data_IF_443713540291
#
_entry.id   IF_443713540291
#
_cell.length_a   1.000
_cell.length_b   1.000
_cell.length_c   1.000
_cell.angle_alpha   90.00
_cell.angle_beta   90.00
_cell.angle_gamma   90.00
#
_symmetry.space_group_name_H-M   'P 1'
#
loop_
_entity.id
_entity.type
_entity.pdbx_description
1 polymer ?
#
# COMPACT_ATOMS: atom_id res chain seq x y z
N UNK A 1 -3.55 42.73 5.72
CA UNK A 1 -2.57 42.34 5.20
C UNK A 1 -1.97 40.89 6.02
N UNK A 2 -2.81 39.89 5.83
CA UNK A 2 -3.25 38.65 6.43
C UNK A 2 -1.35 37.60 6.17
N UNK A 3 -0.67 37.07 7.35
CA UNK A 3 0.00 36.48 7.05
C UNK A 3 0.24 34.88 6.37
N UNK A 4 1.52 34.99 5.74
CA UNK A 4 1.63 33.49 5.69
C UNK A 4 2.33 33.09 6.04
N UNK A 5 1.67 32.07 6.88
CA UNK A 5 2.78 30.84 7.52
C UNK A 5 2.49 29.63 7.19
N UNK A 6 3.76 29.61 6.22
CA UNK A 6 3.79 28.38 5.90
C UNK A 6 4.16 27.43 6.75
N UNK A 7 3.35 26.56 7.09
CA UNK A 7 3.32 25.22 7.98
C UNK A 7 4.59 24.17 7.53
N UNK A 8 5.51 23.88 7.65
CA UNK A 8 6.49 22.81 7.27
C UNK A 8 5.62 21.30 6.84
N UNK A 9 6.11 20.69 5.98
CA UNK A 9 6.14 19.45 6.18
C UNK A 9 6.75 18.02 6.99
N UNK A 10 5.32 17.70 8.11
CA UNK A 10 6.54 16.62 8.65
C UNK A 10 5.27 15.96 9.42
N UNK A 11 3.69 15.40 9.23
CA UNK A 11 3.08 14.63 9.50
C UNK A 11 2.18 13.61 9.05
N UNK A 12 2.88 13.01 8.10
CA UNK A 12 1.51 12.36 7.20
C UNK A 12 2.40 11.37 6.52
N UNK A 13 3.30 10.56 7.20
CA UNK A 13 4.15 9.61 6.25
C UNK A 13 3.24 7.84 6.90
N UNK A 14 2.35 7.75 7.78
CA UNK A 14 2.30 6.54 8.25
C UNK A 14 0.56 6.40 8.61
N UNK A 15 -0.15 5.86 7.43
CA UNK A 15 -1.57 5.64 7.50
C UNK A 15 -2.04 4.24 7.68
N UNK A 16 -2.00 3.41 8.63
CA UNK A 16 -2.29 2.66 9.10
C UNK A 16 -3.83 1.76 8.25
N UNK A 17 -3.92 1.09 7.50
CA UNK A 17 -5.11 0.30 7.37
C UNK A 17 -5.96 0.02 8.72
N UNK A 18 -7.16 0.17 9.42
CA UNK A 18 -7.98 -0.75 9.92
C UNK A 18 -7.64 -2.05 10.06
N UNK A 19 -7.76 -2.73 11.20
CA UNK A 19 -7.53 -4.23 10.92
C UNK A 19 -8.81 -5.18 10.17
N UNK A 20 -10.14 -4.61 10.50
CA UNK A 20 -10.56 -5.63 9.80
C UNK A 20 -10.90 -4.75 8.10
N UNK A 21 -9.99 -4.28 7.80
CA UNK A 21 -10.50 -3.89 6.55
C UNK A 21 -9.07 -4.83 6.16
N UNK A 22 -7.99 -4.59 6.39
CA UNK A 22 -6.91 -6.13 6.30
C UNK A 22 -7.43 -7.57 6.41
N UNK A 23 -8.08 -8.14 7.28
CA UNK A 23 -8.55 -9.35 7.57
C UNK A 23 -9.47 -9.77 6.49
N UNK A 24 -10.40 -9.42 6.10
CA UNK A 24 -11.26 -9.24 5.01
C UNK A 24 -10.38 -9.34 3.75
N UNK A 25 -9.47 -8.52 3.54
CA UNK A 25 -8.67 -9.10 2.26
C UNK A 25 -7.58 -9.84 2.69
N UNK A 26 -7.27 -10.22 3.83
CA UNK A 26 -6.32 -11.47 4.28
C UNK A 26 -7.45 -12.93 4.04
N UNK A 27 -8.66 -13.02 4.19
CA UNK A 27 -9.02 -14.06 3.98
C UNK A 27 -9.38 -14.04 2.63
N UNK A 28 -9.64 -12.80 1.16
CA UNK A 28 -9.31 -13.11 -0.03
C UNK A 28 -7.89 -13.46 -0.34
N UNK A 29 -7.15 -12.98 -0.38
CA UNK A 29 -5.97 -13.00 -1.19
C UNK A 29 -4.66 -13.89 -0.02
N UNK A 30 -4.83 -13.53 1.30
CA UNK A 30 -3.56 -14.35 2.23
C UNK A 30 -3.93 -15.97 1.79
N UNK A 31 -3.15 -16.34 2.86
CA UNK A 31 -2.49 -15.79 4.19
C UNK A 31 -0.98 -14.72 3.36
N UNK A 32 -1.20 -13.64 4.16
CA UNK A 32 0.53 -12.97 3.78
C UNK A 32 1.13 -13.09 4.79
N UNK A 33 2.02 -13.42 4.16
CA UNK A 33 3.35 -13.96 4.74
C UNK A 33 4.52 -12.89 5.35
N UNK A 34 3.91 -11.71 4.54
CA UNK A 34 5.11 -10.26 4.74
C UNK A 34 4.23 -9.18 4.47
N UNK A 35 4.45 -8.40 5.57
CA UNK A 35 4.46 -6.70 5.45
C UNK A 35 5.61 -6.12 5.00
N UNK A 36 5.47 -5.60 3.58
CA UNK A 36 6.84 -5.35 3.35
C UNK A 36 7.37 -4.04 3.93
N UNK A 37 6.46 -3.02 4.12
CA UNK A 37 7.04 -1.38 4.48
C UNK A 37 6.01 -0.70 5.72
N UNK A 38 6.04 -2.18 6.73
CA UNK A 38 5.40 -1.35 7.83
C UNK A 38 6.35 -0.82 9.03
N UNK A 39 6.03 -0.74 10.13
CA UNK A 39 6.66 -0.51 11.28
C UNK A 39 6.26 -1.27 12.68
N UNK A 40 6.92 -1.58 14.01
CA UNK A 40 6.00 -2.43 14.81
C UNK A 40 5.18 -2.52 15.19
N UNK A 41 4.12 -0.88 15.23
CA UNK A 41 3.37 -0.53 15.76
C UNK A 41 2.06 -0.67 14.41
N UNK A 42 2.27 -0.59 13.55
CA UNK A 42 1.16 -1.12 12.15
C UNK A 42 1.11 -1.98 11.14
N UNK A 43 1.93 -3.15 11.57
CA UNK A 43 2.24 -4.57 10.93
C UNK A 43 1.20 -4.70 10.82
N UNK A 44 0.68 -5.47 9.95
CA UNK A 44 -0.48 -6.24 9.76
C UNK A 44 0.31 -7.89 9.82
N UNK A 45 0.90 -8.60 9.08
CA UNK A 45 1.86 -9.55 9.65
C UNK A 45 2.71 -9.69 10.65
N UNK A 46 3.06 -11.10 11.00
CA UNK A 46 3.63 -11.25 11.72
C UNK A 46 5.44 -11.07 11.63
N UNK A 47 6.03 -11.32 10.52
CA UNK A 47 6.81 -10.72 9.99
C UNK A 47 6.89 -9.49 9.03
N UNK A 48 7.41 -8.37 9.35
CA UNK A 48 7.75 -7.35 8.62
C UNK A 48 9.04 -7.00 8.36
N UNK A 49 9.04 -5.82 7.33
CA UNK A 49 10.04 -4.88 7.23
C UNK A 49 9.86 -2.96 7.09
N UNK A 50 10.37 -2.65 7.74
CA UNK A 50 10.61 -1.04 7.68
C UNK A 50 10.77 -0.36 6.54
N UNK A 51 11.63 0.70 6.79
CA UNK A 51 12.41 1.43 5.89
C UNK A 51 13.07 1.27 4.72
N UNK A 52 13.48 -0.14 5.10
CA UNK A 52 14.37 -1.06 4.01
C UNK A 52 13.62 -1.70 3.59
N UNK A 53 12.70 -2.31 3.44
CA UNK A 53 11.97 -3.29 2.47
C UNK A 53 12.25 -3.40 1.34
N UNK A 54 12.43 -2.35 0.71
CA UNK A 54 12.89 -2.68 -1.32
C UNK A 54 14.19 -3.09 -1.20
N UNK A 55 15.49 -3.26 -0.41
CA UNK A 55 16.43 -3.58 -0.70
C UNK A 55 16.41 -5.49 -0.34
N UNK A 56 15.32 -5.72 0.75
CA UNK A 56 15.29 -7.06 1.00
C UNK A 56 14.47 -8.05 0.64
N UNK A 57 14.63 -9.46 0.61
CA UNK A 57 14.01 -10.57 -0.20
C UNK A 57 12.78 -10.55 -0.06
N UNK A 58 11.49 -10.51 -0.78
CA UNK A 58 10.34 -10.70 -0.49
C UNK A 58 9.56 -11.92 -0.60
N UNK A 59 8.34 -11.95 0.20
CA UNK A 59 8.20 -13.53 0.15
C UNK A 59 6.95 -13.98 -1.12
N UNK A 60 6.70 -15.52 -0.55
CA UNK A 60 5.51 -16.04 -1.76
C UNK A 60 4.31 -14.74 -2.36
N UNK A 61 3.78 -13.99 -0.67
CA UNK A 61 2.46 -13.81 -0.88
C UNK A 61 2.64 -12.45 0.19
N UNK A 62 2.70 -10.74 -0.22
CA UNK A 62 3.04 -10.05 0.79
C UNK A 62 1.41 -8.95 0.54
N UNK A 63 1.73 -8.30 2.07
CA UNK A 63 0.69 -7.27 2.01
C UNK A 63 1.55 -5.99 1.80
N UNK A 64 1.34 -4.97 1.31
CA UNK A 64 2.13 -3.26 1.35
C UNK A 64 1.09 -2.16 1.37
N UNK A 65 1.43 -1.70 2.28
CA UNK A 65 0.59 -0.15 2.58
C UNK A 65 1.87 0.74 2.49
N UNK A 66 2.80 1.18 1.62
CA UNK A 66 4.01 2.09 2.11
C UNK A 66 3.59 3.53 2.21
N UNK A 67 4.29 4.44 3.08
CA UNK A 67 4.55 5.26 3.94
C UNK A 67 4.32 5.93 2.23
N UNK A 68 3.14 6.98 2.39
CA UNK A 68 2.05 8.08 1.61
C UNK A 68 3.13 9.23 1.27
N UNK A 69 4.52 9.24 0.21
CA UNK A 69 5.47 10.14 0.15
C UNK A 69 5.71 10.09 -1.56
N UNK A 70 7.06 10.97 -1.71
CA UNK A 70 7.70 10.70 -2.76
C UNK A 70 8.27 9.34 -3.38
N UNK A 71 8.48 8.32 -2.43
CA UNK A 71 9.27 6.81 -3.09
C UNK A 71 8.02 5.69 -3.02
N UNK A 72 6.71 6.30 -3.56
CA UNK A 72 5.85 5.26 -3.90
C UNK A 72 5.60 4.69 -5.05
N UNK A 73 6.36 4.95 -5.83
CA UNK A 73 7.01 4.79 -7.30
C UNK A 73 7.84 3.39 -7.16
N UNK A 74 8.90 3.63 -6.38
CA UNK A 74 9.76 2.43 -6.15
C UNK A 74 9.02 1.42 -5.66
N UNK A 75 7.93 1.09 -4.88
CA UNK A 75 7.19 0.39 -4.23
C UNK A 75 6.18 -0.25 -5.16
N UNK A 76 5.79 0.22 -6.12
CA UNK A 76 4.86 -0.14 -7.19
C UNK A 76 5.54 -1.01 -8.07
N UNK A 77 7.07 -0.42 -8.53
CA UNK A 77 8.00 -1.27 -9.36
C UNK A 77 8.03 -2.42 -8.75
N UNK A 78 8.72 -2.08 -7.82
CA UNK A 78 9.33 -3.43 -7.00
C UNK A 78 8.64 -4.65 -7.13
N UNK A 79 6.91 -4.33 -6.43
CA UNK A 79 5.79 -5.23 -6.35
C UNK A 79 5.45 -5.45 -8.21
N UNK A 80 5.45 -4.78 -9.11
CA UNK A 80 5.49 -5.60 -10.27
C UNK A 80 6.87 -6.61 -10.59
N UNK A 81 8.05 -5.99 -10.34
CA UNK A 81 8.84 -6.64 -10.79
C UNK A 81 8.97 -8.67 -9.55
N UNK A 82 8.51 -8.11 -8.59
CA UNK A 82 8.05 -9.37 -7.73
C UNK A 82 6.94 -10.45 -8.63
N UNK A 83 6.27 -9.88 -9.26
CA UNK A 83 5.39 -11.05 -10.11
C UNK A 83 5.93 -12.29 -10.91
N UNK A 84 6.89 -11.11 -11.31
CA UNK A 84 8.42 -12.23 -12.36
C UNK A 84 8.69 -13.27 -11.77
N UNK A 85 8.60 -12.95 -10.48
CA UNK A 85 9.78 -14.65 -9.49
C UNK A 85 8.40 -15.10 -9.15
N UNK A 86 6.81 -15.08 -9.63
CA UNK A 86 6.13 -16.24 -9.13
C UNK A 86 5.49 -15.48 -7.57
N UNK A 87 6.08 -14.76 -7.46
CA UNK A 87 5.63 -13.72 -6.05
C UNK A 87 4.62 -13.27 -6.37
N UNK A 88 3.06 -12.96 -5.05
CA UNK A 88 2.11 -11.87 -5.63
C UNK A 88 2.06 -11.34 -4.30
N UNK A 89 1.81 -9.41 -4.79
CA UNK A 89 1.41 -8.69 -3.72
C UNK A 89 0.24 -7.83 -3.56
N UNK A 90 -0.36 -7.90 -2.65
CA UNK A 90 -1.77 -6.78 -2.34
C UNK A 90 -1.25 -5.46 -2.19
N UNK A 91 -1.73 -4.68 -2.52
CA UNK A 91 -1.45 -2.86 -2.30
C UNK A 91 -2.11 -2.15 -1.91
N UNK A 92 -2.14 -0.94 -1.28
CA UNK A 92 -2.87 -0.35 -0.84
C UNK A 92 -2.20 0.88 -1.22
N UNK A 93 -3.02 1.58 -2.06
CA UNK A 93 -2.36 2.24 -2.99
C UNK A 93 -2.87 3.66 -2.98
N UNK A 94 -2.72 4.94 -3.07
CA UNK A 94 -3.60 6.39 -3.20
C UNK A 94 -4.28 5.91 -4.75
N UNK A 95 -5.67 5.81 -5.53
CA UNK A 95 -5.96 5.81 -6.29
C UNK A 95 -5.58 6.80 -7.24
N UNK A 96 -4.30 7.02 -8.01
CA UNK A 96 -3.67 8.14 -8.95
C UNK A 96 -3.77 7.60 -10.28
N UNK A 97 -5.10 7.40 -11.46
CA UNK A 97 -4.93 6.66 -12.10
C UNK A 97 -4.49 7.58 -13.10
N UNK A 98 -4.37 8.43 -12.93
CA UNK A 98 -3.75 9.62 -14.04
C UNK A 98 -2.43 9.56 -13.85
N UNK A 99 -1.34 9.30 -12.73
CA UNK A 99 -0.45 8.90 -13.13
C UNK A 99 0.57 8.13 -13.59
N UNK A 100 1.48 7.97 -14.23
CA UNK A 100 2.13 7.41 -15.17
C UNK A 100 2.62 5.81 -14.65
N UNK A 101 2.64 5.71 -13.39
CA UNK A 101 3.13 4.39 -12.75
C UNK A 101 1.94 3.44 -12.30
N UNK A 102 0.22 4.25 -12.69
CA UNK A 102 -0.40 3.38 -13.00
C UNK A 102 -0.69 2.81 -14.01
N UNK A 103 -0.68 3.99 -15.12
CA UNK A 103 -0.63 3.47 -16.36
C UNK A 103 0.60 2.34 -16.94
N UNK A 104 1.93 2.47 -16.88
CA UNK A 104 3.42 2.04 -16.39
C UNK A 104 3.15 0.56 -16.10
N UNK A 105 2.42 0.21 -14.81
CA UNK A 105 2.32 -1.06 -14.24
C UNK A 105 1.26 -1.62 -13.17
N UNK A 106 0.03 -1.22 -13.76
CA UNK A 106 -1.16 -1.46 -13.24
C UNK A 106 -2.40 -1.50 -14.44
N UNK A 107 -2.52 -0.82 -14.92
CA UNK A 107 -3.61 -0.31 -16.20
C UNK A 107 -3.19 -1.40 -17.43
N UNK A 108 -4.20 -2.34 -17.32
CA UNK A 108 -4.19 -3.45 -17.93
C UNK A 108 -3.32 -4.31 -17.77
N UNK A 109 -2.40 -4.43 -16.53
CA UNK A 109 -1.54 -5.77 -16.26
C UNK A 109 -1.83 -6.04 -14.86
N UNK A 110 -2.53 -5.68 -14.04
CA UNK A 110 -2.81 -5.91 -12.65
C UNK A 110 -4.17 -6.00 -12.22
N UNK A 111 -4.95 -6.81 -11.62
CA UNK A 111 -6.32 -6.61 -10.70
C UNK A 111 -5.98 -5.27 -10.07
N UNK A 112 -7.12 -4.21 -10.05
CA UNK A 112 -7.45 -3.33 -9.35
C UNK A 112 -8.88 -2.84 -8.69
N UNK A 113 -8.99 -2.64 -7.16
CA UNK A 113 -10.16 -1.82 -7.30
C UNK A 113 -10.24 -0.88 -6.41
N UNK A 114 -11.10 0.30 -7.27
CA UNK A 114 -11.37 1.63 -6.28
C UNK A 114 -12.16 1.85 -5.28
N UNK A 115 -11.52 1.76 -4.24
CA UNK A 115 -12.15 1.63 -2.72
C UNK A 115 -13.08 3.17 -2.63
N UNK A 116 -14.17 3.27 -2.23
CA UNK A 116 -14.73 4.15 -2.33
C UNK A 116 -15.13 4.90 -0.90
N UNK A 117 -14.90 6.70 -0.53
CA UNK A 117 -15.34 6.97 0.89
C UNK A 117 -13.53 7.31 1.16
N UNK A 118 -13.86 8.71 1.95
CA UNK A 118 -13.00 8.66 2.32
C UNK A 118 -12.19 7.74 3.53
N UNK A 119 -11.53 7.11 3.71
CA UNK A 119 -11.77 6.34 4.71
C UNK A 119 -10.49 6.58 5.96
N UNK A 120 -11.24 6.25 6.87
CA UNK A 120 -10.40 6.80 8.02
C UNK A 120 -9.20 5.71 8.60
N UNK A 121 -8.07 6.75 8.51
CA UNK A 121 -7.13 5.75 8.37
C UNK A 121 -6.51 6.21 9.82
N UNK A 122 -6.61 5.46 10.83
CA UNK A 122 -5.77 6.24 12.05
C UNK A 122 -6.75 6.81 13.13
N UNK A 123 -7.27 6.39 14.46
CA UNK A 123 -8.43 6.44 15.19
C UNK A 123 -8.75 8.01 15.71
N UNK A 124 -8.16 9.11 14.85
CA UNK A 124 -8.06 10.54 15.14
C UNK A 124 -8.58 11.51 14.19
N UNK A 125 -9.90 10.77 14.23
CA UNK A 125 -11.04 11.44 13.14
C UNK A 125 -10.75 12.14 12.18
N UNK A 126 -9.42 12.42 11.35
CA UNK A 126 -8.75 13.06 10.22
C UNK A 126 -8.97 12.02 8.88
N UNK A 127 -10.28 12.38 8.11
CA UNK A 127 -10.44 11.65 7.02
C UNK A 127 -9.71 11.51 6.20
N UNK A 128 -9.37 10.63 5.07
CA UNK A 128 -7.99 10.24 3.95
C UNK A 128 -8.56 11.65 3.09
N UNK A 129 -7.73 12.23 2.66
CA UNK A 129 -7.91 13.70 1.73
C UNK A 129 -7.87 12.71 0.40
N UNK A 130 -7.53 11.35 0.33
CA UNK A 130 -7.62 10.68 -0.84
C UNK A 130 -8.31 9.23 -1.25
N UNK A 131 -8.90 9.54 -2.11
CA UNK A 131 -9.60 7.71 -2.39
C UNK A 131 -8.35 7.09 -2.45
N UNK A 132 -8.57 5.62 -1.98
CA UNK A 132 -7.74 4.77 -2.19
C UNK A 132 -8.12 3.36 -3.30
N UNK A 133 -6.98 2.55 -3.70
CA UNK A 133 -7.02 1.31 -4.58
C UNK A 133 -6.86 0.47 -3.82
N UNK A 134 -7.26 -0.57 -3.94
CA UNK A 134 -6.61 -2.23 -3.69
C UNK A 134 -5.87 -2.66 -5.42
N UNK A 135 -4.48 -2.61 -5.55
CA UNK A 135 -4.23 -3.28 -6.45
C UNK A 135 -3.33 -5.08 -6.04
N UNK A 136 -3.62 -5.56 -7.04
CA UNK A 136 -3.30 -6.97 -7.07
C UNK A 136 -1.83 -7.59 -7.60
N UNK A 137 -0.89 -7.50 -7.47
CA UNK A 137 -0.02 -7.78 -8.30
C UNK A 137 1.01 -8.85 -8.38
N UNK A 138 0.54 -9.71 -9.46
CA UNK A 138 0.53 -11.16 -9.86
C UNK A 138 -0.65 -12.06 -9.55
N UNK A 139 -0.53 -13.03 -9.57
CA UNK A 139 -1.90 -14.18 -9.48
C UNK A 139 -1.75 -14.93 -8.19
N UNK A 140 -2.48 -14.08 -7.27
CA UNK A 140 -2.76 -14.87 -5.90
C UNK A 140 -2.96 -16.05 -5.78
N UNK A 141 -2.62 -16.97 -4.70
CA UNK A 141 -3.18 -18.45 -4.98
C UNK A 141 -4.67 -18.90 -5.05
N UNK A 142 -4.87 -19.55 -5.95
CA UNK A 142 -6.37 -19.94 -6.52
C UNK A 142 -7.01 -20.49 -5.53
N UNK A 143 -8.20 -20.53 -4.57
CA UNK A 143 -8.46 -21.10 -3.51
C UNK A 143 -9.05 -22.37 -4.03
#
# INVERSE_FOLDING_TARGET
MSANVAVSVSAFDEWAAPQNYFDVIDERYGPFLLDVCATPQNAKCERFYTKDGLAKPWSANNWMNPPYGCDVGSWIKRAFDETKNGNTTVALLPARIDARLFQEYICGKQEFYLLGGCTEFGGGGSRSRFSAMLVIFGRPPRT
#
